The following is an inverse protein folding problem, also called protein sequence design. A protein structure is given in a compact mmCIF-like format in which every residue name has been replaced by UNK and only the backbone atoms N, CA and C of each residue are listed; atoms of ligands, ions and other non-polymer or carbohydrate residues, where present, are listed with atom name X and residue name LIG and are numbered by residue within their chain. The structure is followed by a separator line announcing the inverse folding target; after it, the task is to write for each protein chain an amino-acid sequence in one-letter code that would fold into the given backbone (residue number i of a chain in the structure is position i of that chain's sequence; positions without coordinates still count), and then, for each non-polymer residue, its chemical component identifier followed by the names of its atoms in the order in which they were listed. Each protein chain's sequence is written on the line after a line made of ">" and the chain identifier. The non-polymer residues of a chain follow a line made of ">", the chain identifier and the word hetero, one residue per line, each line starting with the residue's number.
data_IF_689792548086
#
_entry.id   IF_689792548086
#
_cell.length_a   1.000
_cell.length_b   1.000
_cell.length_c   1.000
_cell.angle_alpha   90.00
_cell.angle_beta   90.00
_cell.angle_gamma   90.00
#
_symmetry.space_group_name_H-M   'P 1'
#
loop_
_entity.id
_entity.type
_entity.pdbx_description
1 polymer ?
#
# COMPACT_ATOMS: atom_id res chain seq x y z
N UNK A 1 -20.88 -4.53 17.47
CA UNK A 1 -21.43 -5.21 16.69
C UNK A 1 -20.47 -5.26 15.80
N UNK A 2 -19.86 -6.11 14.70
CA UNK A 2 -18.57 -5.45 13.65
C UNK A 2 -19.68 -5.77 12.25
N UNK A 3 -19.59 -4.79 11.38
CA UNK A 3 -20.23 -4.22 10.11
C UNK A 3 -19.53 -4.24 8.87
N UNK A 4 -19.65 -5.08 8.12
CA UNK A 4 -19.31 -5.17 6.90
C UNK A 4 -19.19 -3.95 6.12
N UNK A 5 -18.17 -3.53 5.47
CA UNK A 5 -18.88 -1.95 4.27
C UNK A 5 -17.80 -2.13 3.29
N UNK A 6 -18.14 -1.61 2.29
CA UNK A 6 -17.42 -1.85 0.37
C UNK A 6 -17.37 -0.49 0.18
N UNK A 7 -16.15 -0.17 0.09
CA UNK A 7 -15.79 1.27 -1.07
C UNK A 7 -14.54 1.58 -0.71
N UNK A 8 -14.12 2.72 -1.61
CA UNK A 8 -12.60 2.95 -1.74
C UNK A 8 -12.21 3.11 -0.48
N UNK A 9 -13.35 4.16 0.45
CA UNK A 9 -13.05 4.69 1.80
C UNK A 9 -12.43 3.30 2.84
N UNK A 10 -12.65 2.14 2.03
CA UNK A 10 -12.14 1.10 3.10
C UNK A 10 -10.40 0.47 2.89
N UNK A 11 -9.91 1.03 1.57
CA UNK A 11 -8.99 0.91 1.18
C UNK A 11 -8.11 2.17 1.92
N UNK A 12 -8.29 3.27 1.73
CA UNK A 12 -7.32 4.31 2.50
C UNK A 12 -7.24 3.43 3.76
N UNK A 13 -7.63 2.89 4.83
CA UNK A 13 -7.34 2.66 6.06
C UNK A 13 -5.71 1.70 6.01
N UNK A 14 -5.99 0.99 5.22
CA UNK A 14 -5.07 -0.36 5.17
C UNK A 14 -3.71 0.47 4.01
N UNK A 15 -4.14 1.13 3.18
CA UNK A 15 -2.83 1.75 2.34
C UNK A 15 -2.00 2.28 4.00
N UNK A 16 -2.39 3.89 4.62
CA UNK A 16 -2.15 4.18 6.18
C UNK A 16 -1.54 3.73 6.44
N UNK A 17 -1.81 2.34 7.23
CA UNK A 17 -1.49 1.35 8.39
C UNK A 17 0.35 0.87 7.70
N UNK A 18 -0.40 0.68 6.14
CA UNK A 18 1.29 -0.09 5.44
C UNK A 18 2.21 0.76 5.50
N UNK A 19 1.58 1.94 5.69
CA UNK A 19 2.49 3.52 5.24
C UNK A 19 3.19 3.95 6.26
N UNK A 20 2.80 3.46 7.84
CA UNK A 20 3.04 3.56 9.21
C UNK A 20 3.94 2.74 9.22
N UNK A 21 3.59 1.32 9.17
CA UNK A 21 4.47 0.15 9.52
C UNK A 21 6.03 0.67 8.16
N UNK A 22 5.77 1.02 7.84
CA UNK A 22 7.14 1.31 7.15
C UNK A 22 8.22 2.58 7.49
N UNK A 23 7.10 3.31 8.30
CA UNK A 23 7.93 4.61 8.45
C UNK A 23 8.63 3.71 10.25
N UNK A 24 7.68 2.89 10.59
CA UNK A 24 7.77 2.62 12.06
C UNK A 24 9.23 1.83 12.19
N UNK A 25 9.90 0.91 10.36
CA UNK A 25 10.78 0.28 10.59
C UNK A 25 12.17 0.82 9.68
N UNK A 26 11.72 2.25 8.89
CA UNK A 26 12.62 3.02 8.15
C UNK A 26 12.13 4.45 8.23
N UNK A 27 12.60 5.07 9.70
CA UNK A 27 11.71 6.33 10.29
C UNK A 27 12.34 7.77 9.38
N UNK A 28 13.69 7.61 8.63
CA UNK A 28 14.32 8.63 7.81
C UNK A 28 13.64 8.36 6.42
N UNK A 29 12.44 7.43 5.80
CA UNK A 29 12.24 7.79 4.00
C UNK A 29 11.75 9.03 4.22
N UNK A 30 11.75 9.20 3.10
CA UNK A 30 10.88 10.70 2.59
C UNK A 30 9.07 10.07 1.80
N UNK A 31 8.53 11.10 1.93
CA UNK A 31 7.00 10.57 1.56
C UNK A 31 7.69 10.15 -0.05
N UNK A 32 8.07 10.03 -0.76
CA UNK A 32 8.76 10.29 -2.47
C UNK A 32 9.18 8.76 -2.29
N UNK A 33 10.12 8.36 -1.26
CA UNK A 33 10.40 6.83 -0.97
C UNK A 33 9.18 5.71 -1.00
N UNK A 34 8.55 6.15 0.12
CA UNK A 34 7.50 5.57 0.32
C UNK A 34 6.43 5.14 -0.46
N UNK A 35 6.08 6.20 -1.22
CA UNK A 35 5.37 6.06 -2.58
C UNK A 35 5.98 5.22 -3.43
N UNK A 36 7.37 5.44 -4.27
CA UNK A 36 8.02 4.67 -4.88
C UNK A 36 8.04 2.95 -4.38
N UNK A 37 8.39 2.80 -3.15
CA UNK A 37 8.49 1.01 -2.64
C UNK A 37 6.84 0.48 -2.67
N UNK A 38 6.01 1.13 -2.18
CA UNK A 38 4.76 0.85 -2.42
C UNK A 38 4.45 0.65 -3.67
N UNK A 39 4.64 1.78 -4.54
CA UNK A 39 4.48 1.00 -6.19
C UNK A 39 5.47 -0.37 -6.82
N UNK A 40 6.69 -0.05 -6.50
CA UNK A 40 7.61 -1.55 -6.83
C UNK A 40 7.17 -2.68 -6.24
N UNK A 41 6.54 -2.83 -4.98
CA UNK A 41 6.04 -3.77 -4.03
C UNK A 41 4.23 -4.34 -4.66
N UNK A 42 3.85 -3.41 -5.22
CA UNK A 42 2.54 -3.54 -5.63
C UNK A 42 2.58 -5.26 -6.69
N UNK A 43 1.01 -5.76 -6.47
CA UNK A 43 0.82 -6.81 -7.03
C UNK A 43 -0.01 -6.27 -8.36
N UNK A 44 0.71 -6.54 -9.45
CA UNK A 44 -0.51 -6.17 -10.84
C UNK A 44 -1.60 -7.17 -10.85
N UNK A 45 -2.99 -6.98 -10.85
CA UNK A 45 -4.09 -7.40 -10.76
C UNK A 45 -4.93 -8.02 -12.32
N UNK A 46 -3.78 -7.84 -13.45
CA UNK A 46 -4.23 -7.80 -15.14
C UNK A 46 -5.18 -6.40 -15.29
N UNK A 47 -5.83 -5.62 -14.72
CA UNK A 47 -7.15 -4.20 -14.98
C UNK A 47 -6.50 -3.11 -15.59
N UNK A 48 -7.26 -2.98 -16.41
CA UNK A 48 -6.54 -1.32 -16.55
C UNK A 48 -5.72 -0.30 -16.13
N UNK A 49 -4.68 0.12 -16.23
CA UNK A 49 -4.07 1.30 -14.91
C UNK A 49 -4.77 2.10 -14.48
N UNK A 50 -5.71 2.66 -15.34
CA UNK A 50 -6.52 3.54 -15.08
C UNK A 50 -7.78 3.23 -13.39
N UNK A 51 -7.78 1.72 -13.49
CA UNK A 51 -8.15 1.25 -12.31
C UNK A 51 -7.63 0.84 -11.27
N UNK A 52 -6.45 0.21 -11.27
CA UNK A 52 -5.71 -0.24 -10.16
C UNK A 52 -4.57 0.30 -9.96
N UNK A 53 -4.02 1.42 -11.46
CA UNK A 53 -2.89 2.45 -10.80
C UNK A 53 -1.59 0.86 -11.19
N UNK A 54 -0.83 1.29 -9.81
CA UNK A 54 0.47 0.05 -9.66
C UNK A 54 0.60 -1.19 -9.42
N UNK A 55 -1.34 -1.49 -9.00
CA UNK A 55 -1.77 -2.61 -8.28
C UNK A 55 -2.35 -2.62 -6.88
N UNK A 56 -2.65 -3.82 -6.38
CA UNK A 56 -2.83 -4.35 -5.02
C UNK A 56 -1.46 -4.21 -3.87
N UNK A 57 -1.05 -3.14 -2.96
CA UNK A 57 -0.52 -2.92 -1.92
C UNK A 57 0.05 -4.42 -1.39
N UNK A 58 1.06 -4.77 -0.84
CA UNK A 58 1.42 -6.22 -0.70
C UNK A 58 2.37 -5.37 0.75
N UNK A 59 1.79 -5.81 1.92
CA UNK A 59 2.40 -5.07 3.16
C UNK A 59 3.60 -6.20 3.56
N UNK A 60 3.72 -7.45 3.26
CA UNK A 60 4.96 -8.44 3.35
C UNK A 60 6.34 -8.10 2.34
N UNK A 61 5.69 -7.66 1.19
CA UNK A 61 6.97 -7.17 -0.01
C UNK A 61 7.18 -6.16 0.43
N UNK A 62 6.29 -4.67 0.76
CA UNK A 62 6.54 -3.47 1.46
C UNK A 62 7.68 -3.48 2.38
N UNK A 63 7.61 -4.25 3.12
CA UNK A 63 8.35 -4.57 4.35
C UNK A 63 9.70 -4.83 4.49
N UNK A 64 9.70 -6.22 3.42
CA UNK A 64 10.99 -7.31 3.27
C UNK A 64 12.21 -6.53 2.45
N UNK A 65 12.01 -5.33 2.06
CA UNK A 65 12.75 -4.68 1.28
C UNK A 65 13.64 -5.20 0.23
N UNK A 66 12.94 -5.95 -0.66
CA UNK A 66 13.26 -6.51 -1.22
C UNK A 66 13.16 -6.60 -2.96
#
# INVERSE_FOLDING_TARGET
>A
AYLPRTGTSMSTPIVSGCAALLLEQFPDLTNKEIKLRMRNSALNLGYAHSRQGWGLIQCDRLLSGS
#
